data_IF_626805328496
#
_entry.id   IF_626805328496
#
_cell.length_a   1.000
_cell.length_b   1.000
_cell.length_c   1.000
_cell.angle_alpha   90.00
_cell.angle_beta   90.00
_cell.angle_gamma   90.00
#
_symmetry.space_group_name_H-M   'P 1'
#
loop_
_entity.id
_entity.type
_entity.pdbx_description
1 polymer ?
#
# COMPACT_ATOMS: atom_id res chain seq x y z
N UNK A 1 -1.13 -8.67 -10.91
CA UNK A 1 -0.97 -7.82 -9.96
C UNK A 1 -0.24 -6.67 -10.29
N UNK A 2 -0.93 -5.49 -9.33
CA UNK A 2 -0.39 -3.96 -9.50
C UNK A 2 -0.11 -3.48 -8.55
N UNK A 3 0.90 -2.54 -7.92
CA UNK A 3 1.07 -1.84 -7.37
C UNK A 3 1.80 0.07 -7.45
N UNK A 4 0.99 0.48 -6.80
CA UNK A 4 1.34 2.12 -7.30
C UNK A 4 1.44 3.33 -5.96
N UNK A 5 2.52 3.93 -6.85
CA UNK A 5 3.29 5.32 -5.36
C UNK A 5 2.32 6.38 -6.41
N UNK A 6 3.31 7.30 -6.11
CA UNK A 6 2.67 8.71 -6.35
C UNK A 6 2.69 9.70 -7.79
N UNK A 7 3.70 8.46 -8.54
CA UNK A 7 4.02 9.19 -10.18
C UNK A 7 3.30 8.30 -11.29
N UNK A 8 3.51 8.81 -12.27
CA UNK A 8 2.87 7.99 -13.23
C UNK A 8 3.76 6.70 -13.80
N UNK A 9 2.88 5.48 -13.86
CA UNK A 9 3.80 4.29 -14.51
C UNK A 9 3.43 3.31 -15.73
N UNK A 10 2.52 4.50 -16.18
CA UNK A 10 1.94 3.38 -17.34
C UNK A 10 2.91 3.74 -18.31
N UNK A 11 3.19 2.91 -19.22
CA UNK A 11 3.93 3.22 -20.37
C UNK A 11 3.41 4.31 -21.54
N UNK A 12 2.55 4.11 -21.50
CA UNK A 12 1.06 4.93 -22.58
C UNK A 12 1.88 6.64 -22.26
N UNK A 13 1.65 7.02 -21.03
CA UNK A 13 2.02 7.93 -20.03
C UNK A 13 3.31 8.42 -19.88
N UNK A 14 4.42 8.02 -20.60
CA UNK A 14 5.90 8.07 -20.52
C UNK A 14 6.60 9.54 -20.89
N UNK A 15 5.55 9.93 -22.15
CA UNK A 15 5.70 11.60 -22.65
C UNK A 15 5.21 12.41 -21.48
N UNK A 16 4.66 12.22 -20.12
CA UNK A 16 3.92 13.41 -19.37
C UNK A 16 4.84 14.00 -18.63
N UNK A 17 5.38 15.04 -18.78
CA UNK A 17 6.29 15.94 -17.81
C UNK A 17 5.71 15.80 -16.04
N UNK A 18 6.92 14.78 -14.86
CA UNK A 18 6.22 15.19 -13.95
C UNK A 18 7.16 14.92 -13.37
N UNK A 19 7.44 15.51 -11.79
CA UNK A 19 8.01 15.39 -10.84
C UNK A 19 7.94 13.95 -9.91
N UNK A 20 8.83 12.96 -10.37
CA UNK A 20 9.13 12.04 -9.72
C UNK A 20 10.00 12.50 -8.17
N UNK A 21 9.26 12.23 -6.70
CA UNK A 21 10.04 12.10 -5.64
C UNK A 21 10.70 11.16 -5.57
N UNK A 22 12.08 10.88 -4.57
CA UNK A 22 12.46 9.81 -4.41
C UNK A 22 12.00 8.90 -3.24
N UNK A 23 11.14 9.57 -2.87
CA UNK A 23 10.03 8.18 -1.80
C UNK A 23 9.38 7.56 -2.92
N UNK A 24 8.65 8.17 -3.94
CA UNK A 24 7.93 7.53 -4.70
C UNK A 24 8.70 6.69 -5.33
N UNK A 25 9.62 6.92 -6.14
CA UNK A 25 10.84 5.67 -7.10
C UNK A 25 10.73 4.77 -5.78
N UNK A 26 11.53 5.08 -4.85
CA UNK A 26 11.75 3.82 -4.16
C UNK A 26 10.65 3.03 -3.63
N UNK A 27 9.66 3.34 -3.11
CA UNK A 27 8.11 2.58 -2.87
C UNK A 27 7.57 1.92 -4.26
N UNK A 28 7.65 2.41 -5.60
CA UNK A 28 7.51 1.84 -6.52
C UNK A 28 8.03 0.60 -6.67
N UNK A 29 9.46 0.37 -7.09
CA UNK A 29 10.41 -0.19 -6.92
C UNK A 29 10.27 -1.20 -5.77
N UNK A 30 9.92 -0.66 -4.88
CA UNK A 30 10.27 -1.49 -3.18
C UNK A 30 8.59 -2.70 -3.95
N UNK A 31 7.52 -2.17 -4.05
CA UNK A 31 6.02 -2.94 -4.26
C UNK A 31 6.02 -3.98 -5.82
N UNK A 32 7.31 -3.75 -6.50
CA UNK A 32 7.72 -4.22 -7.89
C UNK A 32 8.04 -5.54 -7.20
N UNK A 33 9.14 -5.45 -6.44
CA UNK A 33 10.01 -6.54 -5.73
C UNK A 33 8.80 -7.24 -4.92
N UNK A 34 8.03 -6.88 -4.42
CA UNK A 34 7.14 -7.54 -3.47
C UNK A 34 6.19 -8.39 -4.33
N UNK A 35 5.70 -7.55 -5.45
CA UNK A 35 4.91 -8.10 -6.38
C UNK A 35 5.40 -9.68 -6.80
N UNK A 36 6.65 -9.20 -7.40
CA UNK A 36 7.60 -10.72 -7.87
C UNK A 36 7.65 -12.09 -6.97
N UNK A 37 7.63 -11.46 -5.61
CA UNK A 37 8.47 -12.66 -4.83
C UNK A 37 7.33 -12.98 -4.07
N UNK A 38 6.11 -12.52 -3.69
CA UNK A 38 4.88 -13.35 -2.74
C UNK A 38 3.59 -13.57 -2.90
N UNK A 39 3.71 -14.63 -3.05
CA UNK A 39 2.43 -15.26 -3.99
C UNK A 39 1.86 -16.42 -2.61
N UNK A 40 0.42 -16.38 -2.21
CA UNK A 40 -0.50 -15.92 -2.52
C UNK A 40 -0.73 -14.52 -2.35
N UNK A 41 -1.47 -13.61 -2.97
CA UNK A 41 -1.50 -12.31 -2.47
C UNK A 41 -3.18 -12.43 -1.77
N UNK A 42 -3.19 -12.48 -0.21
CA UNK A 42 -4.08 -12.37 0.12
C UNK A 42 -4.03 -11.42 1.35
N UNK A 43 -5.05 -10.78 2.33
CA UNK A 43 -5.41 -10.04 3.37
C UNK A 43 -3.76 -9.76 3.93
N UNK A 44 -3.06 -10.99 4.37
CA UNK A 44 -1.75 -11.05 5.19
C UNK A 44 -0.69 -10.37 4.58
N UNK A 45 -0.60 -10.50 3.29
CA UNK A 45 0.52 -10.25 2.24
C UNK A 45 0.59 -8.72 1.85
N UNK A 46 -0.86 -8.44 1.73
CA UNK A 46 -1.35 -6.99 1.41
C UNK A 46 -1.07 -5.79 2.87
N UNK A 47 -1.47 -6.71 3.55
CA UNK A 47 -1.23 -6.29 4.96
C UNK A 47 0.86 -5.99 5.65
N UNK A 48 1.26 -7.36 4.65
CA UNK A 48 2.93 -6.73 5.16
C UNK A 48 3.36 -6.30 4.33
N UNK A 49 3.34 -5.70 3.12
CA UNK A 49 3.79 -5.30 1.85
C UNK A 49 2.99 -3.01 2.75
N UNK A 50 2.45 -3.09 2.84
CA UNK A 50 1.85 -1.97 3.24
C UNK A 50 2.44 -1.46 5.12
N UNK A 51 3.30 -2.73 5.26
CA UNK A 51 3.91 -2.69 6.72
C UNK A 51 5.42 -2.43 6.71
N UNK A 52 5.95 -2.54 5.15
CA UNK A 52 7.30 -3.18 4.83
C UNK A 52 8.44 -1.66 5.39
N UNK A 53 9.38 -1.45 5.63
CA UNK A 53 9.99 -0.97 6.98
C UNK A 53 11.53 -1.30 5.78
N UNK A 54 11.75 -1.85 4.75
CA UNK A 54 12.68 -2.41 4.51
C UNK A 54 14.34 -1.28 4.14
N UNK A 55 13.76 -0.13 3.21
CA UNK A 55 14.63 0.92 3.43
C UNK A 55 14.04 1.60 4.62
N UNK A 56 15.36 2.00 4.95
CA UNK A 56 15.62 3.02 6.66
C UNK A 56 15.58 4.38 6.72
N UNK A 57 15.39 5.01 4.79
CA UNK A 57 14.87 6.35 4.80
C UNK A 57 13.52 6.75 3.84
N UNK A 58 13.38 5.53 3.28
CA UNK A 58 11.76 5.59 2.64
C UNK A 58 11.62 4.73 2.90
N UNK A 59 10.74 4.35 3.42
CA UNK A 59 10.04 2.82 3.48
C UNK A 59 8.59 2.67 2.91
N UNK A 60 7.72 2.18 2.67
CA UNK A 60 6.72 1.76 2.61
C UNK A 60 5.60 2.53 3.89
N UNK A 61 5.92 1.94 5.13
CA UNK A 61 5.78 2.33 6.12
C UNK A 61 6.30 3.49 6.38
N UNK A 62 5.92 4.43 6.42
CA UNK A 62 6.67 6.10 6.92
C UNK A 62 6.25 6.09 8.51
N UNK A 63 7.03 6.65 9.23
CA UNK A 63 6.84 7.07 10.69
C UNK A 63 8.17 7.77 10.96
N UNK A 64 8.83 8.30 9.66
CA UNK A 64 9.99 9.21 10.55
C UNK A 64 9.62 10.63 11.06
N UNK A 65 10.09 11.61 12.03
CA UNK A 65 9.16 12.82 12.22
C UNK A 65 10.48 13.33 11.26
N UNK A 66 11.75 13.23 11.10
CA UNK A 66 12.18 14.09 9.68
C UNK A 66 12.41 13.79 8.63
N UNK A 67 10.94 12.85 8.07
CA UNK A 67 10.63 12.67 7.02
C UNK A 67 10.93 13.38 6.00
N UNK A 68 11.85 12.90 4.70
CA UNK A 68 12.19 13.84 3.64
C UNK A 68 11.28 14.65 3.26
N UNK A 69 10.40 13.66 2.91
CA UNK A 69 8.87 14.76 2.42
C UNK A 69 7.55 15.00 3.26
N UNK A 70 8.25 15.51 4.32
CA UNK A 70 7.21 15.51 5.56
C UNK A 70 5.87 15.10 5.32
N UNK A 71 5.85 13.63 4.71
CA UNK A 71 4.98 12.31 4.70
C UNK A 71 5.07 11.48 5.90
N UNK A 72 3.80 11.20 6.61
CA UNK A 72 3.89 9.81 7.10
C UNK A 72 2.68 8.70 7.20
N UNK A 73 2.50 7.60 7.64
CA UNK A 73 1.69 6.65 7.21
C UNK A 73 0.49 6.76 8.64
N UNK A 74 -0.61 7.53 8.26
CA UNK A 74 -1.59 7.64 9.37
C UNK A 74 -2.26 6.87 9.36
N UNK A 75 -2.70 5.94 7.98
CA UNK A 75 -3.45 4.67 8.53
C UNK A 75 -3.14 3.75 7.37
N UNK A 76 -3.25 2.51 7.62
CA UNK A 76 -3.41 1.56 6.31
C UNK A 76 -4.78 0.55 6.31
N UNK A 77 -5.56 0.41 5.40
CA UNK A 77 -6.63 0.24 4.53
C UNK A 77 -6.46 -0.76 4.18
N UNK A 78 -7.07 -2.49 4.21
CA UNK A 78 -6.93 -3.22 3.83
C UNK A 78 -8.54 -3.88 3.47
N UNK A 79 -8.81 -4.08 2.15
CA UNK A 79 -9.92 -4.55 2.22
C UNK A 79 -9.88 -5.95 1.40
N UNK A 80 -10.51 -6.79 1.51
CA UNK A 80 -10.98 -8.22 0.82
C UNK A 80 -12.28 -8.35 0.25
N UNK A 81 -12.02 -8.44 -0.95
CA UNK A 81 -13.33 -8.93 -1.82
C UNK A 81 -13.70 -10.18 -2.22
N UNK A 82 -14.75 -10.84 -1.61
CA UNK A 82 -15.64 -11.83 -2.59
C UNK A 82 -16.77 -12.02 -3.06
N UNK A 83 -16.63 -13.08 -3.70
CA UNK A 83 -18.63 -12.93 -4.38
C UNK A 83 -19.68 -11.90 -3.96
N UNK A 84 -19.54 -12.44 -2.71
CA UNK A 84 -20.63 -11.78 -2.21
C UNK A 84 -20.41 -10.70 -0.95
N UNK A 85 -19.23 -10.45 -0.75
CA UNK A 85 -18.60 -10.03 0.82
C UNK A 85 -17.33 -8.66 0.46
N UNK A 86 -17.91 -7.38 1.46
CA UNK A 86 -16.58 -6.89 1.12
C UNK A 86 -16.23 -6.91 2.79
N UNK A 87 -15.15 -7.12 2.92
CA UNK A 87 -14.61 -6.86 4.56
C UNK A 87 -13.40 -5.82 4.19
N UNK A 88 -13.63 -5.07 5.49
CA UNK A 88 -12.30 -4.30 5.33
C UNK A 88 -11.36 -4.13 6.80
N UNK A 89 -10.53 -3.81 7.24
CA UNK A 89 -9.52 -3.44 8.41
C UNK A 89 -9.19 -2.41 8.07
N UNK A 90 -9.25 -1.50 8.71
CA UNK A 90 -7.80 -0.15 9.10
C UNK A 90 -6.74 -0.37 10.11
N UNK A 91 -5.73 -0.57 9.97
CA UNK A 91 -4.53 -0.41 10.97
C UNK A 91 -4.19 1.13 11.16
N UNK A 92 -4.31 1.67 12.47
CA UNK A 92 -3.14 2.71 12.50
C UNK A 92 -1.59 2.29 12.66
N UNK A 93 -0.86 2.89 13.51
CA UNK A 93 0.73 2.58 13.73
C UNK A 93 0.97 1.41 14.37
N UNK A 94 -0.03 1.03 15.17
CA UNK A 94 -0.10 -0.29 15.89
C UNK A 94 -0.65 -1.52 14.85
N UNK A 95 0.37 -2.32 14.67
CA UNK A 95 -0.05 -2.75 13.27
C UNK A 95 -0.39 -4.58 14.03
N UNK A 96 -0.78 -4.75 15.29
CA UNK A 96 -1.00 -6.04 15.67
C UNK A 96 -2.18 -6.32 15.78
N UNK A 97 -3.31 -5.48 15.36
CA UNK A 97 -4.82 -5.49 15.39
C UNK A 97 -5.10 -4.41 14.80
N UNK A 98 -6.17 -4.39 13.99
CA UNK A 98 -7.15 -3.62 13.50
C UNK A 98 -7.88 -2.53 14.42
N UNK A 99 -7.62 -1.64 14.26
CA UNK A 99 -8.32 0.06 14.82
C UNK A 99 -9.85 -0.43 14.70
N UNK A 100 -10.32 -0.44 13.48
CA UNK A 100 -11.44 -0.69 12.96
C UNK A 100 -11.64 -1.93 11.60
N UNK A 101 -12.63 -2.50 11.56
CA UNK A 101 -13.20 -3.38 10.47
C UNK A 101 -14.54 -3.70 10.35
N UNK A 102 -14.80 -3.76 9.26
CA UNK A 102 -16.52 -4.08 8.98
C UNK A 102 -16.88 -5.25 7.65
N UNK A 103 -17.60 -5.45 8.04
CA UNK A 103 -18.39 -6.25 6.21
C UNK A 103 -19.52 -6.18 6.06
N UNK A 104 -19.77 -6.07 4.73
CA UNK A 104 -20.37 -5.54 3.64
C UNK A 104 -21.01 -6.63 3.18
N UNK A 105 -22.70 -7.23 2.85
CA UNK A 105 -22.77 -7.83 2.49
C UNK A 105 -23.35 -7.78 1.10
N UNK A 106 -22.94 -8.08 -0.39
CA UNK A 106 -23.52 -8.05 -1.52
C UNK A 106 -24.70 -8.66 -1.73
N UNK A 107 -26.07 -8.14 -1.35
CA UNK A 107 -27.10 -8.92 -1.66
C UNK A 107 -27.33 -8.51 -3.03
N UNK A 108 -27.57 -9.05 -4.23
CA UNK A 108 -28.23 -8.92 -5.25
C UNK A 108 -29.33 -9.02 -5.25
N UNK A 109 -30.24 -7.80 -5.43
CA UNK A 109 -31.67 -7.59 -5.59
C UNK A 109 -32.32 -8.63 -6.91
#
# INVERSE_FOLDING_TARGET
>A
MAGHANHLVHAALAYVEQVVTDSSASRQLRLAQWLENHHPFDATAAKGILSDKHDTVLPIFRLAADDPDDENTLATAVFTLDANHVRWQIFGINRDAADHRGKCVNVIA
#
